data_IF_040974296859
#
_entry.id   IF_040974296859
#
_cell.length_a   1.000
_cell.length_b   1.000
_cell.length_c   1.000
_cell.angle_alpha   90.00
_cell.angle_beta   90.00
_cell.angle_gamma   90.00
#
_symmetry.space_group_name_H-M   'P 1'
#
loop_
_entity.id
_entity.type
_entity.pdbx_description
1 polymer ?
#
# COMPACT_ATOMS: atom_id res chain seq x y z
N UNK A 1 -5.60 7.78 5.15
CA UNK A 1 -5.94 9.13 5.87
C UNK A 1 -7.15 9.28 6.42
N UNK A 2 -8.39 9.01 6.23
CA UNK A 2 -9.79 8.47 7.36
C UNK A 2 -9.92 7.75 8.25
N UNK A 3 -9.64 6.24 8.08
CA UNK A 3 -9.50 5.38 9.41
C UNK A 3 -8.61 5.77 10.20
N UNK A 4 -7.34 6.16 9.50
CA UNK A 4 -6.09 6.25 10.41
C UNK A 4 -6.23 7.84 11.50
N UNK A 5 -6.66 8.15 11.29
CA UNK A 5 -7.42 9.88 11.39
C UNK A 5 -8.45 9.79 12.51
N UNK A 6 -9.24 8.89 12.24
CA UNK A 6 -10.07 8.29 13.58
C UNK A 6 -9.69 7.67 14.80
N UNK A 7 -8.67 6.39 14.37
CA UNK A 7 -7.95 5.77 15.52
C UNK A 7 -7.29 6.26 16.23
N UNK A 8 -6.47 7.57 15.56
CA UNK A 8 -5.64 8.58 16.37
C UNK A 8 -6.32 9.20 17.20
N UNK A 9 -7.18 10.11 16.67
CA UNK A 9 -8.40 11.15 17.45
C UNK A 9 -9.04 10.74 18.48
N UNK A 10 -10.19 9.06 18.14
CA UNK A 10 -10.95 8.84 19.11
C UNK A 10 -10.44 7.55 19.75
N UNK A 11 -9.54 6.83 19.47
CA UNK A 11 -9.00 5.81 20.48
C UNK A 11 -10.15 4.61 20.12
N UNK A 12 -10.89 4.52 19.37
CA UNK A 12 -11.76 3.33 19.42
C UNK A 12 -11.48 1.96 19.96
N UNK A 13 -13.02 1.86 20.96
CA UNK A 13 -12.77 0.37 21.50
C UNK A 13 -12.65 -0.99 20.37
N UNK A 14 -12.48 -2.00 20.89
CA UNK A 14 -12.45 -3.04 19.61
C UNK A 14 -13.75 -3.34 19.12
N UNK A 15 -15.14 -2.92 20.02
CA UNK A 15 -16.25 -3.40 19.23
C UNK A 15 -16.73 -2.10 18.49
N UNK A 16 -16.19 -0.78 18.57
CA UNK A 16 -16.44 0.36 17.85
C UNK A 16 -15.08 0.26 16.13
N UNK A 17 -14.00 -0.47 16.24
CA UNK A 17 -12.80 -0.66 15.20
C UNK A 17 -13.94 -1.81 15.00
N UNK A 18 -14.44 -2.67 15.19
CA UNK A 18 -15.20 -3.96 14.91
C UNK A 18 -16.39 -3.12 13.75
N UNK A 19 -17.26 -2.86 14.29
CA UNK A 19 -18.15 -2.01 13.69
C UNK A 19 -18.04 -1.00 12.30
N UNK A 20 -16.67 -0.31 12.73
CA UNK A 20 -15.99 0.76 11.97
C UNK A 20 -15.87 -0.44 10.29
N UNK A 21 -15.02 -1.25 10.47
CA UNK A 21 -14.51 -2.23 9.61
C UNK A 21 -15.52 -3.14 8.71
N UNK A 22 -16.70 -3.51 9.65
CA UNK A 22 -17.93 -4.04 9.04
C UNK A 22 -19.01 -3.10 8.54
N UNK A 23 -18.92 -1.83 8.65
CA UNK A 23 -19.63 -0.91 7.85
C UNK A 23 -18.83 -0.54 6.35
N UNK A 24 -17.31 -0.34 6.82
CA UNK A 24 -16.83 0.09 5.46
C UNK A 24 -15.83 -0.31 4.61
N UNK A 25 -16.39 -2.16 4.57
CA UNK A 25 -15.54 -3.14 4.56
C UNK A 25 -16.21 -4.38 3.98
N UNK A 26 -16.81 -4.98 2.71
CA UNK A 26 -17.49 -6.11 2.19
C UNK A 26 -16.05 -7.46 3.48
N UNK A 27 -16.77 -8.89 2.96
CA UNK A 27 -16.70 -9.51 4.17
C UNK A 27 -15.11 -10.22 3.14
N UNK A 28 -14.83 -10.03 1.87
CA UNK A 28 -13.48 -10.53 0.83
C UNK A 28 -12.79 -9.25 1.67
N UNK A 29 -12.93 -7.87 1.68
CA UNK A 29 -11.75 -7.02 1.47
C UNK A 29 -11.51 -7.01 3.29
N UNK A 30 -12.48 -7.39 4.16
CA UNK A 30 -11.99 -8.08 5.42
C UNK A 30 -11.18 -8.68 5.49
N UNK A 31 -11.45 -10.15 4.93
CA UNK A 31 -10.70 -10.98 5.15
C UNK A 31 -9.26 -11.27 4.88
N UNK A 32 -9.17 -9.98 3.71
CA UNK A 32 -7.77 -9.65 3.12
C UNK A 32 -7.37 -8.83 4.27
N UNK A 33 -7.59 -8.04 4.46
CA UNK A 33 -7.18 -6.77 6.13
C UNK A 33 -6.46 -7.86 7.38
N UNK A 34 -7.49 -8.68 7.74
CA UNK A 34 -7.11 -9.89 8.88
C UNK A 34 -5.90 -10.61 8.31
N UNK A 35 -5.76 -11.18 6.85
CA UNK A 35 -5.06 -12.37 6.79
C UNK A 35 -3.44 -11.51 6.50
N UNK A 36 -3.81 -10.13 6.08
CA UNK A 36 -2.42 -9.29 6.29
C UNK A 36 -2.03 -8.64 7.69
N UNK A 37 -3.17 -8.79 8.81
CA UNK A 37 -2.53 -8.17 9.83
C UNK A 37 -1.92 -9.24 10.65
N UNK A 38 -2.28 -10.29 10.02
CA UNK A 38 -1.61 -11.74 11.18
C UNK A 38 -0.33 -12.20 10.03
N UNK A 39 -0.11 -11.67 9.32
CA UNK A 39 1.54 -11.78 8.87
C UNK A 39 2.24 -10.50 9.60
N UNK A 40 1.68 -9.55 9.86
CA UNK A 40 2.88 -8.38 10.27
C UNK A 40 3.07 -9.19 11.53
N UNK A 41 1.86 -9.85 12.69
CA UNK A 41 2.61 -10.03 13.94
C UNK A 41 2.89 -11.65 13.66
N UNK A 42 2.69 -12.26 13.18
CA UNK A 42 3.29 -13.86 12.67
C UNK A 42 4.53 -13.85 11.67
N UNK A 43 5.37 -13.19 11.26
CA UNK A 43 6.04 -12.86 10.25
C UNK A 43 5.55 -13.31 8.77
N UNK A 44 6.45 -13.27 7.56
CA UNK A 44 6.02 -13.66 6.20
C UNK A 44 5.57 -15.20 5.54
N UNK A 45 5.52 -15.89 7.06
CA UNK A 45 5.13 -16.98 6.44
C UNK A 45 4.43 -17.45 7.85
N UNK A 46 3.38 -17.55 7.79
CA UNK A 46 2.86 -17.98 8.99
C UNK A 46 2.26 -19.80 8.80
N UNK A 47 2.46 -20.22 7.05
CA UNK A 47 2.01 -21.45 6.68
C UNK A 47 3.27 -22.56 7.09
N UNK A 48 4.38 -21.68 7.69
CA UNK A 48 5.63 -22.81 7.80
C UNK A 48 5.32 -23.61 9.24
N UNK A 49 3.93 -22.99 10.05
CA UNK A 49 4.12 -24.54 10.72
C UNK A 49 2.70 -24.46 10.74
N UNK A 50 1.98 -25.54 10.87
CA UNK A 50 0.73 -26.06 10.40
C UNK A 50 -0.48 -24.99 11.34
N UNK A 51 -0.18 -23.44 11.38
CA UNK A 51 -0.94 -22.97 11.61
C UNK A 51 -2.73 -23.02 10.95
N UNK A 52 -3.87 -23.19 11.60
CA UNK A 52 -5.17 -22.81 10.51
C UNK A 52 -4.96 -21.16 10.51
N UNK A 53 -5.75 -21.41 8.97
CA UNK A 53 -5.89 -19.73 8.54
C UNK A 53 -7.11 -19.84 10.00
N UNK A 54 -6.91 -18.66 10.42
CA UNK A 54 -8.02 -18.37 11.55
C UNK A 54 -9.17 -17.73 11.02
N UNK A 55 -10.31 -17.96 10.48
CA UNK A 55 -11.04 -16.61 9.86
C UNK A 55 -11.20 -15.92 10.79
N UNK A 56 -11.65 -14.89 10.49
CA UNK A 56 -11.57 -13.76 10.97
C UNK A 56 -12.05 -13.09 11.62
N UNK A 57 -13.17 -13.92 12.14
CA UNK A 57 -14.28 -13.82 12.88
C UNK A 57 -14.34 -15.35 14.07
N UNK A 58 -13.33 -15.68 13.53
CA UNK A 58 -12.96 -16.48 14.39
C UNK A 58 -12.30 -15.74 16.35
N UNK A 59 -13.04 -16.54 17.29
CA UNK A 59 -12.86 -16.62 18.61
C UNK A 59 -11.23 -16.49 19.31
N UNK A 60 -10.57 -16.95 18.09
CA UNK A 60 -8.85 -17.79 18.41
C UNK A 60 -8.15 -16.16 17.93
N UNK A 61 -8.40 -15.81 17.23
CA UNK A 61 -7.98 -14.51 16.87
C UNK A 61 -7.44 -13.32 17.55
N UNK A 62 -8.84 -13.13 17.89
CA UNK A 62 -9.29 -12.05 19.21
C UNK A 62 -8.35 -11.95 20.71
N UNK A 63 -7.86 -13.38 21.29
CA UNK A 63 -7.59 -13.57 22.40
C UNK A 63 -6.20 -13.19 22.26
N UNK A 64 -5.27 -13.54 20.65
CA UNK A 64 -3.72 -14.05 20.81
C UNK A 64 -3.35 -12.09 21.08
N UNK A 65 -4.10 -11.23 20.24
CA UNK A 65 -3.71 -9.64 19.57
C UNK A 65 -4.43 -8.93 20.76
N UNK A 66 -5.44 -8.73 21.50
CA UNK A 66 -5.93 -8.61 22.61
C UNK A 66 -5.16 -8.54 23.87
N UNK A 67 -4.01 -9.58 23.57
CA UNK A 67 -3.06 -9.77 24.86
C UNK A 67 -1.90 -8.83 24.65
N UNK A 68 -1.88 -8.54 23.81
CA UNK A 68 -0.43 -8.05 23.06
C UNK A 68 -1.10 -5.91 23.41
N UNK A 69 -1.89 -5.63 23.51
CA UNK A 69 -2.66 -4.06 24.11
C UNK A 69 -3.64 -3.73 22.84
N UNK A 70 -4.15 -2.22 22.90
CA UNK A 70 -5.18 -1.95 22.20
C UNK A 70 -4.20 -1.00 20.84
N UNK A 71 -3.55 -0.90 21.81
CA UNK A 71 -2.63 0.19 20.37
C UNK A 71 -1.93 -0.71 19.76
N UNK A 72 -1.04 -1.81 19.63
CA UNK A 72 -1.02 -3.24 19.42
C UNK A 72 -1.76 -3.60 18.43
N UNK A 73 -2.93 -3.62 18.50
CA UNK A 73 -3.88 -4.69 17.63
C UNK A 73 -4.58 -3.52 16.81
N UNK A 74 -4.42 -1.83 17.32
CA UNK A 74 -4.93 -0.77 16.23
C UNK A 74 -3.59 -0.70 15.04
N UNK A 75 -2.63 -0.82 15.32
CA UNK A 75 -1.20 -0.59 14.74
C UNK A 75 -1.27 -1.90 13.70
N UNK A 76 -1.73 -2.95 13.81
CA UNK A 76 -1.58 -4.09 13.23
C UNK A 76 -2.46 -4.18 12.52
N UNK A 77 -4.04 -3.79 12.41
CA UNK A 77 -5.20 -3.63 11.70
C UNK A 77 -4.96 -2.23 10.68
N UNK A 78 -3.73 -1.70 11.04
CA UNK A 78 -3.83 -0.60 10.54
C UNK A 78 -2.63 -0.73 9.24
N UNK A 79 -1.83 -1.32 9.52
CA UNK A 79 -0.92 -2.80 9.12
C UNK A 79 -1.73 -3.19 7.70
N UNK A 80 -2.22 -3.99 8.54
CA UNK A 80 -3.28 -4.95 7.07
C UNK A 80 -3.96 -4.59 6.29
N UNK A 81 -4.59 -3.31 6.51
CA UNK A 81 -5.29 -2.55 6.02
C UNK A 81 -4.68 -2.45 4.91
N UNK A 82 -3.37 -1.12 5.33
CA UNK A 82 -2.21 -0.57 4.16
C UNK A 82 -2.26 -1.81 3.43
N UNK A 83 -1.67 -2.47 3.63
CA UNK A 83 -1.55 -3.89 2.28
C UNK A 83 -2.43 -4.80 1.72
N UNK A 84 -3.48 -4.78 2.64
CA UNK A 84 -4.94 -5.46 2.18
C UNK A 84 -5.48 -4.33 0.66
N UNK A 85 -5.15 -3.13 1.16
CA UNK A 85 -5.51 -2.18 0.00
C UNK A 85 -4.28 -1.77 -1.10
N UNK A 86 -3.48 -2.48 -0.93
CA UNK A 86 -2.08 -2.05 -2.28
C UNK A 86 -2.86 -2.23 -2.88
N UNK A 87 -3.01 -1.73 -4.23
CA UNK A 87 -3.19 -2.06 -5.13
C UNK A 87 -1.91 -2.93 -6.02
N UNK A 88 -2.20 -3.77 -6.57
CA UNK A 88 -1.81 -4.84 -7.42
C UNK A 88 -0.12 -3.95 -8.71
N UNK A 89 0.98 -4.26 -8.28
CA UNK A 89 2.02 -3.76 -9.06
C UNK A 89 1.52 -3.96 -10.45
N UNK A 90 1.57 -3.25 -11.70
CA UNK A 90 1.24 -3.68 -13.43
C UNK A 90 2.37 -2.68 -13.58
N UNK A 91 3.27 -3.43 -13.65
CA UNK A 91 4.59 -2.60 -14.26
C UNK A 91 4.24 -2.36 -15.57
N UNK A 92 3.75 -3.16 -16.72
CA UNK A 92 3.29 -3.40 -18.50
C UNK A 92 2.53 -2.15 -18.77
N UNK A 93 1.73 -1.26 -17.34
CA UNK A 93 0.78 -0.35 -17.38
C UNK A 93 1.94 1.12 -16.96
N UNK A 94 2.55 0.65 -16.47
CA UNK A 94 3.58 1.72 -16.49
C UNK A 94 4.55 2.07 -17.80
N UNK A 95 5.01 0.73 -18.02
CA UNK A 95 6.02 0.99 -19.01
C UNK A 95 5.17 1.09 -20.42
N UNK A 96 3.99 1.26 -20.30
CA UNK A 96 3.63 1.59 -21.49
C UNK A 96 3.30 2.88 -21.92
N UNK A 97 3.45 3.93 -20.90
CA UNK A 97 3.62 5.68 -20.89
C UNK A 97 5.20 5.92 -21.55
N UNK A 98 4.98 6.45 -22.55
CA UNK A 98 6.37 7.15 -22.66
C UNK A 98 5.92 8.57 -23.36
N UNK A 99 6.89 9.13 -22.76
CA UNK A 99 6.97 10.59 -23.56
C UNK A 99 6.76 10.55 -25.35
N UNK A 100 6.06 11.14 -25.81
CA UNK A 100 5.96 11.26 -26.91
C UNK A 100 6.84 12.27 -27.69
N UNK A 101 7.31 12.74 -28.44
CA UNK A 101 8.18 13.23 -29.44
C UNK A 101 7.87 15.01 -29.51
N UNK A 102 5.98 14.85 -29.70
CA UNK A 102 5.51 16.04 -29.71
C UNK A 102 4.83 16.44 -28.09
N UNK A 103 5.06 15.99 -27.14
CA UNK A 103 4.50 15.73 -25.47
C UNK A 103 5.30 16.97 -25.19
N UNK A 104 4.20 17.97 -24.43
CA UNK A 104 4.40 18.98 -23.39
C UNK A 104 5.09 18.35 -21.88
N UNK A 105 5.86 18.95 -21.49
CA UNK A 105 6.41 19.16 -20.16
C UNK A 105 5.25 18.39 -18.91
N UNK A 106 4.13 17.98 -19.23
CA UNK A 106 2.59 17.74 -18.33
C UNK A 106 3.25 16.16 -18.55
N UNK A 107 4.30 15.33 -19.31
CA UNK A 107 4.77 14.00 -19.67
C UNK A 107 5.13 13.64 -17.86
N UNK A 108 5.45 13.97 -16.96
CA UNK A 108 5.77 13.91 -15.97
C UNK A 108 4.91 13.94 -14.62
N UNK A 109 3.82 14.86 -14.82
CA UNK A 109 2.60 14.47 -13.74
C UNK A 109 1.74 13.25 -14.21
N UNK A 110 1.83 12.90 -16.03
CA UNK A 110 1.43 11.86 -16.37
C UNK A 110 1.80 10.64 -15.99
N UNK A 111 2.89 10.58 -16.01
CA UNK A 111 3.80 9.51 -15.26
C UNK A 111 3.53 9.49 -13.81
N UNK A 112 3.73 10.60 -12.74
CA UNK A 112 3.67 10.43 -11.81
C UNK A 112 2.19 9.83 -11.63
N UNK A 113 0.64 10.26 -11.92
CA UNK A 113 -0.29 9.33 -11.91
C UNK A 113 -0.32 8.26 -12.24
N UNK A 114 0.01 7.27 -13.30
CA UNK A 114 0.49 6.19 -13.92
C UNK A 114 1.48 5.69 -12.48
N UNK A 115 1.58 5.71 -12.55
CA UNK A 115 2.83 5.44 -11.35
C UNK A 115 2.51 5.10 -10.38
N UNK A 116 1.85 5.93 -9.76
CA UNK A 116 0.27 6.26 -8.21
C UNK A 116 -0.74 4.93 -8.42
N UNK A 117 -0.73 4.86 -9.42
CA UNK A 117 -2.25 3.96 -10.22
C UNK A 117 -1.89 2.82 -10.20
N UNK A 118 -1.01 2.73 -10.57
CA UNK A 118 -0.68 1.04 -10.93
C UNK A 118 0.42 0.60 -10.28
N UNK A 119 1.05 1.04 -9.34
CA UNK A 119 2.18 0.85 -8.55
C UNK A 119 1.95 0.85 -7.21
N UNK A 120 1.95 -0.05 -5.77
CA UNK A 120 1.86 0.76 -4.38
C UNK A 120 2.96 1.56 -4.33
N UNK A 121 3.75 2.22 -4.66
CA UNK A 121 4.72 3.05 -4.35
C UNK A 121 4.26 4.35 -4.42
N UNK A 122 4.36 5.12 -3.46
CA UNK A 122 4.24 6.57 -3.01
C UNK A 122 4.98 7.11 -3.90
N UNK A 123 4.71 8.21 -4.96
CA UNK A 123 5.60 8.54 -5.65
C UNK A 123 6.01 9.99 -4.96
N UNK A 124 5.41 10.38 -3.86
CA UNK A 124 5.79 11.65 -3.49
C UNK A 124 6.89 11.55 -2.05
N UNK A 125 6.97 9.97 -1.80
CA UNK A 125 7.91 9.55 -0.62
C UNK A 125 9.53 10.04 -1.26
N UNK A 126 10.14 10.35 -0.24
CA UNK A 126 11.67 10.80 -0.65
C UNK A 126 12.67 9.33 -0.86
N UNK A 127 11.95 8.47 0.00
CA UNK A 127 12.99 6.95 -0.62
C UNK A 127 12.66 6.82 -1.72
N UNK A 128 11.27 6.88 -2.71
CA UNK A 128 11.20 6.69 -3.45
C UNK A 128 12.20 7.22 -5.17
N UNK A 129 11.95 8.76 -4.76
CA UNK A 129 12.42 9.59 -5.35
C UNK A 129 13.73 9.33 -6.65
N UNK A 130 14.79 8.51 -5.87
CA UNK A 130 15.90 7.74 -6.82
C UNK A 130 15.14 6.96 -7.82
N UNK A 131 14.34 5.97 -7.61
CA UNK A 131 14.07 4.78 -8.33
C UNK A 131 13.35 5.71 -9.38
N UNK A 132 12.47 6.57 -9.23
CA UNK A 132 11.21 7.00 -10.36
C UNK A 132 11.68 8.03 -11.13
N UNK A 133 12.87 8.47 -10.76
CA UNK A 133 13.48 9.58 -11.54
C UNK A 133 14.69 8.56 -12.76
N UNK A 134 15.17 7.31 -12.52
CA UNK A 134 15.72 6.37 -12.88
C UNK A 134 14.15 6.41 -14.34
N UNK A 135 13.31 5.78 -13.78
CA UNK A 135 12.15 5.40 -14.40
C UNK A 135 11.61 6.40 -15.37
N UNK A 136 11.48 7.67 -15.10
CA UNK A 136 11.19 8.96 -15.82
C UNK A 136 12.54 8.71 -16.83
N UNK A 137 13.07 8.69 -16.84
CA UNK A 137 14.43 9.29 -17.82
C UNK A 137 14.53 7.89 -18.56
N UNK A 138 14.26 6.66 -18.29
CA UNK A 138 13.93 5.54 -19.43
C UNK A 138 12.88 5.78 -20.44
N UNK A 139 11.79 6.79 -19.91
CA UNK A 139 10.52 6.54 -20.64
C UNK A 139 10.58 7.94 -21.24
N UNK A 140 11.32 8.59 -21.11
CA UNK A 140 11.61 10.06 -21.34
C UNK A 140 11.58 10.04 -22.63
N UNK A 141 10.91 10.79 -24.12
CA UNK A 141 11.96 11.17 -25.07
C UNK A 141 13.71 11.55 -25.63
N UNK A 142 13.58 10.74 -26.39
CA UNK A 142 15.31 10.71 -26.91
C UNK A 142 16.09 11.96 -26.49
N UNK A 143 15.82 12.83 -26.67
CA UNK A 143 16.31 14.43 -27.05
C UNK A 143 16.14 14.97 -25.49
N UNK A 144 14.94 14.22 -25.11
CA UNK A 144 15.09 14.89 -23.38
C UNK A 144 15.73 13.71 -22.67
N UNK A 145 15.39 12.44 -22.61
CA UNK A 145 16.74 11.56 -21.94
C UNK A 145 17.85 12.25 -22.32
N UNK A 146 18.88 12.36 -23.42
CA UNK A 146 20.09 13.19 -23.86
C UNK A 146 20.06 14.90 -23.07
N UNK A 147 19.18 15.52 -22.86
CA UNK A 147 19.48 16.53 -21.86
C UNK A 147 19.33 16.46 -20.56
N UNK A 148 18.93 15.28 -20.20
CA UNK A 148 18.95 14.79 -18.82
C UNK A 148 20.05 14.36 -17.97
N UNK A 149 20.49 13.27 -19.06
CA UNK A 149 21.77 12.79 -18.61
C UNK A 149 23.11 13.81 -18.41
N UNK A 150 22.77 15.03 -19.69
CA UNK A 150 23.87 16.09 -19.39
C UNK A 150 23.88 16.60 -18.09
N UNK A 151 22.61 16.57 -17.44
CA UNK A 151 22.86 17.53 -16.06
C UNK A 151 23.36 16.83 -14.46
N UNK A 152 22.79 15.44 -15.21
CA UNK A 152 23.37 14.54 -13.64
C UNK A 152 25.25 13.94 -14.05
N UNK A 153 25.79 14.71 -15.16
CA UNK A 153 26.88 14.66 -14.96
C UNK A 153 27.88 15.64 -14.70
#
# INVERSE_FOLDING_TARGET
>A
PLLETIFVTHQPTWDDCQQLLQVLFTTEEWDKIHHEAQKLVMGPNPLRGNTPRIPPYSKFFLPRILKIGTQTLLTTLLGGLRVATRRPTNMSKVTEVVQGTEESPSALEKFMEVYFTFTPIDPEAPENRKALNLAFVSQAAQDIRTKLQKLDG
#
